data_IF_046137159130
#
_entry.id   IF_046137159130
#
_cell.length_a   1.000
_cell.length_b   1.000
_cell.length_c   1.000
_cell.angle_alpha   90.00
_cell.angle_beta   90.00
_cell.angle_gamma   90.00
#
_symmetry.space_group_name_H-M   'P 1'
#
loop_
_entity.id
_entity.type
_entity.pdbx_description
1 polymer ?
#
# COMPACT_ATOMS: atom_id res chain seq x y z
N UNK A 1 4.00 22.93 -0.41
CA UNK A 1 3.75 24.55 -0.68
C UNK A 1 4.83 24.48 -2.28
N UNK A 2 5.62 23.49 -2.58
CA UNK A 2 6.18 23.30 -4.17
C UNK A 2 5.42 22.94 -5.02
N UNK A 3 4.54 21.98 -4.63
CA UNK A 3 3.12 21.73 -5.65
C UNK A 3 2.76 22.79 -6.30
N UNK A 4 2.78 23.81 -5.61
CA UNK A 4 2.06 24.46 -6.68
C UNK A 4 2.86 25.42 -7.98
N UNK A 5 4.41 25.51 -7.76
CA UNK A 5 5.14 26.06 -8.88
C UNK A 5 5.83 24.90 -9.48
N UNK A 6 5.64 23.21 -9.72
CA UNK A 6 6.35 22.57 -10.69
C UNK A 6 5.27 21.46 -10.74
N UNK A 7 4.81 21.56 -12.02
CA UNK A 7 4.31 20.27 -12.63
C UNK A 7 4.89 19.45 -13.27
N UNK A 8 5.72 18.41 -13.05
CA UNK A 8 6.27 17.55 -13.69
C UNK A 8 6.60 16.07 -12.88
N UNK A 9 6.01 15.06 -14.25
CA UNK A 9 6.24 13.80 -14.26
C UNK A 9 7.17 13.42 -12.96
N UNK A 10 8.57 13.91 -12.79
CA UNK A 10 9.99 13.21 -12.29
C UNK A 10 9.22 13.26 -10.44
N UNK A 11 8.07 13.91 -10.53
CA UNK A 11 7.55 13.93 -8.58
C UNK A 11 8.67 14.53 -7.72
N UNK A 12 9.49 13.65 -6.71
CA UNK A 12 10.29 14.18 -6.03
C UNK A 12 11.81 14.76 -6.58
N UNK A 13 12.12 14.16 -7.78
CA UNK A 13 13.38 14.59 -8.19
C UNK A 13 13.17 15.63 -8.56
N UNK A 14 12.11 16.09 -9.67
CA UNK A 14 11.72 17.84 -9.97
C UNK A 14 11.39 18.50 -8.50
N UNK A 15 10.88 18.42 -7.85
CA UNK A 15 10.70 19.04 -6.65
C UNK A 15 12.06 19.41 -5.58
N UNK A 16 12.95 18.62 -5.29
CA UNK A 16 14.29 18.45 -5.10
C UNK A 16 15.24 19.26 -5.85
N UNK A 17 14.93 18.75 -6.61
CA UNK A 17 16.50 19.33 -8.06
C UNK A 17 16.32 20.34 -8.11
N UNK A 18 14.88 21.38 -8.25
CA UNK A 18 14.60 22.32 -8.15
C UNK A 18 14.70 23.29 -6.81
N UNK A 19 14.53 22.85 -6.12
CA UNK A 19 13.67 23.56 -4.64
C UNK A 19 15.63 23.44 -4.00
N UNK A 20 16.02 22.71 -4.13
CA UNK A 20 17.68 22.93 -3.25
C UNK A 20 18.67 22.47 -4.42
N UNK A 21 19.07 21.63 -5.14
CA UNK A 21 19.78 21.22 -6.05
C UNK A 21 19.98 20.18 -6.76
N UNK A 22 20.74 19.95 -8.34
CA UNK A 22 20.14 18.75 -8.79
C UNK A 22 21.07 17.33 -8.23
N UNK A 23 22.76 17.23 -7.54
CA UNK A 23 22.87 16.69 -6.92
C UNK A 23 21.75 15.76 -5.88
N UNK A 24 21.33 16.67 -4.89
CA UNK A 24 20.49 16.26 -3.97
C UNK A 24 19.03 15.55 -4.36
N UNK A 25 18.91 16.16 -5.68
CA UNK A 25 17.45 15.59 -6.54
C UNK A 25 17.39 13.95 -7.46
N UNK A 26 19.27 14.19 -7.48
CA UNK A 26 19.33 12.37 -8.12
C UNK A 26 19.28 11.38 -6.59
N UNK A 27 19.86 11.95 -5.70
CA UNK A 27 20.29 11.14 -4.73
C UNK A 27 18.41 10.45 -3.81
N UNK A 28 17.64 12.02 -3.60
CA UNK A 28 16.84 11.81 -2.98
C UNK A 28 15.75 10.68 -4.23
N UNK A 29 15.93 10.44 -5.39
CA UNK A 29 15.68 9.74 -6.70
C UNK A 29 16.02 8.41 -6.62
N UNK A 30 17.24 8.51 -6.15
CA UNK A 30 17.35 6.85 -5.73
C UNK A 30 17.23 6.18 -4.82
N UNK A 31 17.08 7.02 -3.25
CA UNK A 31 16.17 6.38 -2.20
C UNK A 31 14.86 6.07 -2.79
N UNK A 32 14.34 6.94 -3.45
CA UNK A 32 12.93 6.97 -3.78
C UNK A 32 12.73 5.52 -4.65
N UNK A 33 13.12 5.12 -5.95
CA UNK A 33 13.75 3.81 -6.57
C UNK A 33 13.63 2.77 -5.95
N UNK A 34 14.63 2.64 -4.55
CA UNK A 34 14.77 1.70 -3.81
C UNK A 34 13.75 1.27 -2.81
N UNK A 35 13.83 2.30 -2.07
CA UNK A 35 12.10 2.24 -1.55
C UNK A 35 10.68 1.28 -2.13
N UNK A 36 10.58 2.32 -3.29
CA UNK A 36 9.70 1.49 -4.24
C UNK A 36 9.90 -0.20 -4.58
N UNK A 37 10.73 -0.49 -4.99
CA UNK A 37 10.80 -1.90 -5.41
C UNK A 37 11.07 -2.97 -4.07
N UNK A 38 11.94 -2.19 -2.99
CA UNK A 38 11.36 -2.91 -1.69
C UNK A 38 10.24 -3.35 -0.95
N UNK A 39 9.39 -1.87 -1.37
CA UNK A 39 8.21 -2.45 -1.00
C UNK A 39 7.38 -3.58 -1.72
N UNK A 40 7.39 -3.15 -3.01
CA UNK A 40 7.01 -4.53 -4.21
C UNK A 40 7.15 -5.68 -3.69
N UNK A 41 8.78 -6.02 -3.03
CA UNK A 41 9.18 -7.23 -3.00
C UNK A 41 8.57 -7.73 -1.61
N UNK A 42 7.84 -6.71 -0.46
CA UNK A 42 7.12 -6.89 0.58
C UNK A 42 6.04 -7.39 0.28
N UNK A 43 5.29 -5.82 -0.66
CA UNK A 43 3.78 -6.39 -0.70
C UNK A 43 3.61 -7.75 -1.45
N UNK A 44 4.36 -8.09 -2.66
CA UNK A 44 4.64 -9.49 -3.44
C UNK A 44 4.64 -10.91 -2.44
N UNK A 45 5.28 -11.24 -1.30
CA UNK A 45 5.12 -11.76 -0.15
C UNK A 45 3.88 -11.87 0.63
N UNK A 46 2.98 -10.72 0.88
CA UNK A 46 1.40 -10.75 0.91
C UNK A 46 0.17 -11.09 0.41
N UNK A 47 0.63 -10.89 -0.67
CA UNK A 47 0.15 -11.11 -1.88
C UNK A 47 0.25 -12.75 -2.38
N UNK A 48 1.41 -13.22 -2.21
CA UNK A 48 1.52 -14.91 -2.03
C UNK A 48 1.44 -15.68 -0.76
N UNK A 49 1.32 -15.07 0.31
CA UNK A 49 0.78 -15.64 1.54
C UNK A 49 -0.65 -15.62 1.50
N UNK A 50 -1.53 -14.69 0.93
CA UNK A 50 -2.78 -14.29 1.21
C UNK A 50 -3.85 -15.07 0.01
N UNK A 51 -3.08 -15.25 -1.12
CA UNK A 51 -3.34 -15.97 -2.42
C UNK A 51 -3.60 -17.28 -1.74
N UNK A 52 -2.38 -18.15 -1.41
CA UNK A 52 -2.10 -19.74 -1.34
C UNK A 52 -3.02 -19.66 -0.42
N UNK A 53 -3.16 -19.24 1.43
CA UNK A 53 -4.08 -19.25 2.05
C UNK A 53 -5.42 -19.66 1.48
N UNK A 54 -5.91 -18.39 0.37
CA UNK A 54 -7.66 -19.10 0.40
C UNK A 54 -7.48 -19.99 -0.56
N UNK A 55 -6.64 -20.33 -1.52
CA UNK A 55 -6.71 -21.71 -2.62
C UNK A 55 -6.55 -22.77 -1.66
N UNK A 56 -5.45 -22.93 -0.67
CA UNK A 56 -5.64 -24.04 0.49
C UNK A 56 -7.03 -24.38 0.83
N UNK A 57 -7.52 -23.35 1.89
CA UNK A 57 -8.93 -22.96 2.10
C UNK A 57 -10.17 -23.29 1.44
N UNK A 58 -10.12 -23.42 0.16
CA UNK A 58 -11.34 -23.16 -0.74
C UNK A 58 -10.32 -25.03 -1.31
N UNK A 59 -9.98 -25.18 -1.62
CA UNK A 59 -9.45 -25.94 -3.11
C UNK A 59 -8.71 -27.84 -2.25
N UNK A 60 -7.74 -27.15 -1.01
CA UNK A 60 -7.49 -28.24 -0.35
C UNK A 60 -6.04 -28.39 -1.23
N UNK A 61 -5.35 -27.16 -1.61
CA UNK A 61 -4.31 -27.56 -2.56
C UNK A 61 -3.25 -26.54 -1.98
N UNK A 62 -1.65 -27.00 -1.13
CA UNK A 62 -1.23 -26.55 -1.30
C UNK A 62 0.03 -26.27 -1.94
N UNK A 63 -0.08 -24.71 -2.73
CA UNK A 63 0.80 -24.50 -3.24
C UNK A 63 1.93 -23.56 -2.53
N UNK A 64 3.14 -23.31 -3.06
CA UNK A 64 4.27 -22.81 -2.93
C UNK A 64 3.78 -20.82 -2.65
N UNK A 65 4.26 -20.46 -2.09
CA UNK A 65 3.56 -19.19 -1.39
C UNK A 65 4.55 -18.32 -2.99
N UNK A 66 5.56 -18.55 -3.55
CA UNK A 66 6.36 -17.83 -4.80
C UNK A 66 5.80 -18.21 -6.36
N UNK A 67 4.52 -19.17 -6.26
CA UNK A 67 4.29 -19.52 -7.66
C UNK A 67 3.24 -18.91 -7.24
N UNK A 68 1.89 -17.85 -6.94
CA UNK A 68 1.29 -16.50 -7.37
C UNK A 68 1.80 -15.82 -7.11
N UNK A 69 3.31 -15.65 -6.96
CA UNK A 69 4.04 -14.25 -6.96
C UNK A 69 4.51 -14.02 -8.19
N UNK A 70 5.43 -15.32 -8.87
CA UNK A 70 5.62 -15.18 -10.35
C UNK A 70 4.94 -14.97 -11.24
N UNK A 71 3.13 -15.45 -11.30
CA UNK A 71 2.15 -15.10 -12.25
C UNK A 71 1.79 -13.64 -11.73
N UNK A 72 1.96 -13.12 -10.51
CA UNK A 72 1.19 -11.66 -10.50
C UNK A 72 2.29 -10.44 -11.21
N UNK A 73 3.51 -11.09 -11.05
CA UNK A 73 4.95 -10.54 -11.51
C UNK A 73 4.94 -9.96 -13.28
N UNK A 74 4.46 -11.29 -13.30
CA UNK A 74 4.31 -11.95 -15.11
C UNK A 74 2.92 -10.59 -15.55
N UNK A 75 1.99 -10.60 -14.96
CA UNK A 75 0.83 -10.02 -15.19
C UNK A 75 1.21 -8.47 -14.75
N UNK A 76 1.92 -8.12 -14.21
CA UNK A 76 2.06 -6.50 -13.37
C UNK A 76 2.90 -6.19 -14.55
N UNK A 77 3.77 -6.78 -14.53
CA UNK A 77 4.95 -6.61 -16.20
C UNK A 77 4.29 -6.41 -17.48
N UNK A 78 3.41 -7.26 -17.42
CA UNK A 78 2.43 -6.93 -18.51
C UNK A 78 1.85 -5.75 -18.89
N UNK A 79 1.36 -5.44 -17.44
CA UNK A 79 0.25 -4.23 -18.19
C UNK A 79 0.96 -3.21 -17.48
N UNK A 80 2.46 -3.10 -16.43
CA UNK A 80 3.18 -2.14 -16.93
C UNK A 80 3.43 -1.35 -18.28
N UNK A 81 4.27 -2.17 -18.94
CA UNK A 81 4.41 -2.21 -20.26
C UNK A 81 3.84 -1.30 -21.70
N UNK A 82 1.90 -1.79 -21.08
CA UNK A 82 1.17 -1.49 -21.89
C UNK A 82 0.28 -0.16 -21.45
N UNK A 83 0.96 -0.01 -20.22
CA UNK A 83 0.24 1.63 -19.53
C UNK A 83 -0.82 1.39 -19.22
N UNK A 84 -1.46 0.27 -18.55
CA UNK A 84 -2.61 -0.30 -17.92
C UNK A 84 -2.39 0.31 -16.30
N UNK A 85 -3.57 1.23 -16.18
CA UNK A 85 -3.52 1.79 -14.44
C UNK A 85 -4.97 1.28 -14.51
N UNK A 86 -5.11 1.31 -13.21
CA UNK A 86 -6.79 1.23 -12.97
C UNK A 86 -7.68 2.15 -12.54
N UNK A 87 -8.62 2.67 -13.09
CA UNK A 87 -9.52 3.52 -13.61
C UNK A 87 -9.90 4.28 -11.74
N UNK A 88 -9.65 5.21 -11.79
CA UNK A 88 -10.07 5.89 -10.59
C UNK A 88 -11.50 5.34 -10.36
N UNK A 89 -12.53 5.73 -10.65
CA UNK A 89 -13.69 5.16 -10.11
C UNK A 89 -13.68 3.61 -9.71
N UNK A 90 -13.04 3.00 -10.33
CA UNK A 90 -12.64 1.28 -9.89
C UNK A 90 -11.99 1.35 -8.50
N UNK A 91 -10.94 2.06 -8.59
CA UNK A 91 -10.23 1.93 -7.35
C UNK A 91 -10.73 2.58 -6.06
N UNK A 92 -11.84 3.80 -6.40
CA UNK A 92 -12.65 4.27 -5.48
C UNK A 92 -13.42 3.64 -4.91
N UNK A 93 -14.19 2.33 -5.62
CA UNK A 93 -15.41 1.41 -4.99
C UNK A 93 -14.79 0.39 -4.31
N UNK A 94 -13.35 0.01 -4.92
CA UNK A 94 -12.98 -0.95 -4.38
C UNK A 94 -12.13 -0.49 -2.46
N UNK A 95 -11.46 0.76 -2.68
CA UNK A 95 -11.23 1.51 -1.40
C UNK A 95 -12.46 1.94 -0.39
N UNK A 96 -13.83 2.06 -1.15
CA UNK A 96 -15.05 1.79 -0.38
C UNK A 96 -15.13 0.41 0.09
N UNK A 97 -15.18 -0.35 -0.58
CA UNK A 97 -15.56 -1.40 -0.22
C UNK A 97 -14.48 -1.73 1.15
N UNK A 98 -13.56 -1.93 0.84
CA UNK A 98 -12.17 -2.25 2.05
C UNK A 98 -12.44 -1.37 3.16
N UNK A 99 -13.23 -0.19 3.42
CA UNK A 99 -13.27 1.18 4.60
C UNK A 99 -14.72 0.36 4.95
N UNK A 100 -15.64 -0.59 4.55
CA UNK A 100 -16.77 -1.04 5.01
C UNK A 100 -16.24 -2.15 5.50
N UNK A 101 -15.58 -3.08 4.64
CA UNK A 101 -15.14 -4.25 5.69
C UNK A 101 -14.41 -3.68 6.89
N UNK A 102 -13.64 -2.85 6.77
CA UNK A 102 -12.85 -2.70 8.52
C UNK A 102 -13.24 -2.28 9.20
N UNK A 103 -14.80 -1.20 8.88
CA UNK A 103 -15.37 -0.42 10.26
C UNK A 103 -16.82 -1.79 10.23
N UNK A 104 -16.84 -2.87 9.26
CA UNK A 104 -17.33 -4.15 10.38
C UNK A 104 -16.68 -4.89 11.10
N UNK A 105 -15.76 -5.05 10.54
CA UNK A 105 -14.53 -5.55 11.57
C UNK A 105 -14.39 -4.89 13.01
N UNK A 106 -14.49 -3.51 13.18
CA UNK A 106 -14.02 -2.75 13.99
C UNK A 106 -15.25 -2.50 14.96
N UNK A 107 -16.27 -2.34 14.90
CA UNK A 107 -17.51 -2.77 15.03
C UNK A 107 -17.93 -3.93 15.65
N UNK A 108 -17.87 -5.29 15.06
CA UNK A 108 -17.99 -6.21 15.87
C UNK A 108 -16.73 -6.51 16.72
N UNK A 109 -15.53 -5.77 16.51
CA UNK A 109 -14.77 -5.98 17.54
C UNK A 109 -14.96 -5.44 19.46
N UNK A 110 -15.46 -4.28 18.88
CA UNK A 110 -15.92 -3.20 20.45
C UNK A 110 -17.14 -4.46 20.80
N UNK A 111 -17.89 -4.51 19.71
CA UNK A 111 -18.98 -5.72 20.51
C UNK A 111 -19.02 -7.04 21.67
N UNK A 112 -17.88 -7.15 20.44
CA UNK A 112 -17.33 -9.08 21.29
C UNK A 112 -16.39 -8.74 22.36
N UNK A 113 -15.65 -8.00 22.36
CA UNK A 113 -14.71 -7.28 23.46
C UNK A 113 -14.50 -8.48 24.78
N UNK A 114 -14.18 -9.87 24.56
CA UNK A 114 -14.14 -10.30 25.62
C UNK A 114 -13.66 -9.94 27.05
N UNK A 115 -12.39 -8.87 27.10
CA UNK A 115 -11.84 -8.44 28.64
C UNK A 115 -12.66 -7.11 28.45
N UNK A 116 -13.61 -6.90 27.76
CA UNK A 116 -14.11 -5.13 27.87
C UNK A 116 -12.90 -4.36 26.84
N UNK A 117 -14.32 -3.20 26.64
CA UNK A 117 -12.97 -2.10 25.84
C UNK A 117 -12.58 -1.58 26.76
N UNK A 118 -11.26 -1.99 26.70
CA UNK A 118 -9.92 -1.35 27.58
C UNK A 118 -9.26 -0.40 26.87
N UNK A 119 -8.99 0.65 27.29
CA UNK A 119 -8.04 1.75 27.01
C UNK A 119 -6.31 1.36 27.08
N UNK A 120 -6.04 0.71 27.68
CA UNK A 120 -4.71 -0.32 27.52
C UNK A 120 -3.84 0.24 26.13
N UNK A 121 -4.54 -0.47 24.99
CA UNK A 121 -3.65 -0.27 24.15
C UNK A 121 -3.47 1.03 23.34
N UNK A 122 -3.82 1.55 24.11
CA UNK A 122 -3.72 2.90 23.97
C UNK A 122 -2.84 3.89 24.42
N UNK A 123 -2.23 3.32 25.51
CA UNK A 123 -1.30 3.90 26.34
C UNK A 123 0.41 4.62 26.22
N UNK A 124 0.71 5.51 26.38
CA UNK A 124 1.73 6.14 26.06
C UNK A 124 3.06 4.96 26.20
N UNK A 125 3.17 3.62 27.46
CA UNK A 125 3.71 3.34 27.53
C UNK A 125 4.33 2.52 26.86
N UNK A 126 2.95 1.65 26.26
CA UNK A 126 3.11 0.72 24.94
C UNK A 126 4.19 1.05 23.91
N UNK A 127 4.22 2.62 23.67
CA UNK A 127 5.62 2.82 22.58
C UNK A 127 6.83 2.28 23.47
N UNK A 128 7.43 2.46 24.55
CA UNK A 128 8.46 1.78 24.92
C UNK A 128 8.82 0.60 25.11
N UNK A 129 8.61 -0.28 24.10
CA UNK A 129 8.72 -1.23 24.16
C UNK A 129 9.78 -2.14 23.15
N UNK A 130 10.73 -3.57 23.31
CA UNK A 130 11.59 -3.45 22.70
C UNK A 130 11.36 -3.64 21.34
N UNK A 131 11.56 -3.30 20.32
CA UNK A 131 11.20 -3.34 18.70
C UNK A 131 10.27 -2.74 18.11
N UNK A 132 10.02 -1.12 19.23
CA UNK A 132 9.50 0.15 18.60
C UNK A 132 9.93 0.38 17.21
N UNK A 133 11.13 0.35 17.07
CA UNK A 133 11.79 0.45 15.80
C UNK A 133 11.40 -0.26 14.70
N UNK A 134 11.25 -1.59 14.47
CA UNK A 134 10.52 -2.31 13.95
C UNK A 134 9.11 -1.99 13.75
N UNK A 135 8.01 -1.35 14.32
CA UNK A 135 6.63 -0.94 14.69
C UNK A 135 6.76 0.25 13.78
N UNK A 136 7.35 1.59 14.03
CA UNK A 136 7.74 2.53 13.61
C UNK A 136 7.86 1.99 11.78
N UNK A 137 8.98 1.26 11.78
CA UNK A 137 8.79 0.90 10.60
C UNK A 137 7.96 0.60 9.53
N UNK A 138 7.11 -0.03 10.00
CA UNK A 138 5.92 -0.86 9.31
C UNK A 138 4.69 0.16 9.00
N UNK A 139 4.57 1.25 10.52
CA UNK A 139 3.68 2.27 10.54
C UNK A 139 4.42 3.21 9.12
N UNK A 140 5.40 3.41 9.65
CA UNK A 140 5.75 4.49 8.49
C UNK A 140 5.65 3.85 6.97
N UNK A 141 5.87 2.42 6.68
CA UNK A 141 5.64 1.68 5.15
C UNK A 141 3.88 1.87 5.35
N UNK A 142 2.94 1.68 6.01
CA UNK A 142 1.58 1.37 5.57
C UNK A 142 1.06 2.89 4.95
N UNK A 143 2.24 4.01 5.48
CA UNK A 143 1.43 5.31 5.11
C UNK A 143 2.15 5.74 3.73
N UNK A 144 2.68 4.62 2.84
CA UNK A 144 3.77 5.25 1.69
C UNK A 144 2.47 5.13 0.86
N UNK A 145 2.60 5.78 -0.18
CA UNK A 145 1.83 6.50 -1.62
C UNK A 145 0.98 7.46 -1.30
N UNK A 146 1.26 8.45 -0.06
CA UNK A 146 0.73 9.78 0.28
C UNK A 146 1.06 10.47 -0.67
N UNK A 147 1.58 10.42 -1.56
CA UNK A 147 3.16 11.19 -2.48
C UNK A 147 2.20 10.88 -3.72
N UNK A 148 1.60 10.15 -4.07
CA UNK A 148 0.91 10.09 -5.63
C UNK A 148 0.17 11.04 -6.06
N UNK A 149 -0.57 11.56 -4.75
CA UNK A 149 -1.97 12.54 -5.14
C UNK A 149 -0.97 13.70 -6.27
N UNK A 150 0.72 14.04 -5.34
CA UNK A 150 1.48 14.90 -6.55
C UNK A 150 1.61 14.72 -7.87
N UNK A 151 1.65 12.96 -8.33
CA UNK A 151 1.96 12.66 -9.46
C UNK A 151 0.54 13.02 -10.31
N UNK A 152 -0.20 12.64 -9.72
CA UNK A 152 -1.58 12.47 -10.42
C UNK A 152 -2.04 14.37 -9.90
N UNK A 153 -1.32 15.52 -10.09
CA UNK A 153 -1.54 16.99 -10.25
C UNK A 153 -2.42 17.49 -11.64
N UNK A 154 -1.18 16.30 -12.64
CA UNK A 154 -1.80 16.89 -13.72
C UNK A 154 -3.12 16.62 -14.64
N UNK A 155 -3.63 15.67 -13.45
CA UNK A 155 -4.89 15.08 -13.91
C UNK A 155 -6.31 16.02 -13.04
N UNK A 156 -5.81 16.81 -12.29
CA UNK A 156 -6.50 17.12 -11.51
C UNK A 156 -7.40 18.86 -11.90
N UNK A 157 -8.08 18.86 -11.96
CA UNK A 157 -9.05 20.20 -12.12
C UNK A 157 -8.61 21.12 -11.13
N UNK A 158 -8.16 21.92 -10.23
CA UNK A 158 -7.76 22.56 -9.19
C UNK A 158 -6.43 21.54 -8.79
N UNK A 159 -5.23 21.48 -9.27
CA UNK A 159 -4.05 21.01 -8.67
C UNK A 159 -2.99 21.88 -7.51
N UNK A 160 -3.51 23.40 -7.73
CA UNK A 160 -2.91 24.26 -6.18
C UNK A 160 -3.73 24.06 -5.04
N UNK A 161 -5.18 23.68 -4.80
CA UNK A 161 -5.78 23.43 -4.40
C UNK A 161 -6.03 21.88 -3.55
N UNK A 162 -6.24 21.31 -4.36
CA UNK A 162 -7.69 20.06 -4.43
C UNK A 162 -6.36 19.02 -4.26
N UNK A 163 -4.61 18.83 -4.97
CA UNK A 163 -3.65 18.05 -4.46
C UNK A 163 -3.39 17.99 -2.96
N UNK A 164 -3.44 19.40 -2.29
CA UNK A 164 -2.65 19.42 -1.14
C UNK A 164 -3.93 19.29 0.00
N UNK A 165 -4.86 19.70 0.04
CA UNK A 165 -6.22 19.07 0.75
C UNK A 165 -6.73 17.39 0.57
N UNK A 166 -6.53 16.90 -0.61
CA UNK A 166 -6.87 15.51 -0.63
C UNK A 166 -5.43 15.04 0.11
N UNK A 167 -4.31 15.71 0.13
CA UNK A 167 -3.40 15.18 0.56
C UNK A 167 -3.37 14.76 1.87
N UNK A 168 -3.68 16.35 2.72
CA UNK A 168 -3.51 16.08 3.99
C UNK A 168 -5.12 15.29 4.80
N UNK A 169 -6.14 15.49 4.20
CA UNK A 169 -7.29 15.33 5.01
C UNK A 169 -7.10 12.95 4.61
N UNK A 170 -6.63 12.83 3.14
CA UNK A 170 -6.08 11.01 3.40
C UNK A 170 -5.59 10.85 4.49
N UNK A 171 -4.43 11.06 4.74
CA UNK A 171 -3.82 11.14 5.54
C UNK A 171 -4.29 11.55 7.33
N UNK A 172 -4.64 12.28 7.46
CA UNK A 172 -5.77 12.40 8.37
C UNK A 172 -6.79 11.16 8.87
N UNK A 173 -7.31 10.96 7.71
CA UNK A 173 -8.38 9.82 7.38
C UNK A 173 -7.84 8.30 7.74
N UNK A 174 -6.67 8.29 7.09
CA UNK A 174 -5.64 7.11 7.65
C UNK A 174 -5.23 6.93 8.77
N UNK A 175 -4.71 7.56 9.96
CA UNK A 175 -4.11 7.98 10.05
C UNK A 175 -5.16 7.48 11.81
N UNK A 176 -6.65 8.34 11.98
CA UNK A 176 -7.35 7.70 12.50
C UNK A 176 -8.15 6.32 12.12
N UNK A 177 -7.79 6.51 11.06
CA UNK A 177 -8.75 4.56 10.47
C UNK A 177 -8.12 3.65 11.16
N UNK A 178 -6.46 3.81 10.98
CA UNK A 178 -5.57 2.77 11.36
C UNK A 178 -5.66 2.88 13.00
N UNK A 179 -5.65 3.77 13.31
CA UNK A 179 -5.09 3.94 14.54
C UNK A 179 -6.61 3.26 16.13
N UNK A 180 -7.86 3.74 14.85
CA UNK A 180 -9.50 3.13 15.52
C UNK A 180 -8.90 1.06 15.66
N UNK A 181 -9.02 1.13 14.32
CA UNK A 181 -8.55 -0.48 13.81
C UNK A 181 -7.63 -1.23 14.51
N UNK A 182 -6.58 -0.74 14.89
CA UNK A 182 -5.71 -0.72 15.60
C UNK A 182 -6.04 -1.47 16.98
N UNK A 183 -6.90 -0.83 17.69
CA UNK A 183 -7.17 -0.58 19.01
C UNK A 183 -8.43 -1.83 19.06
N UNK A 184 -9.52 -1.61 17.70
CA UNK A 184 -10.40 -2.45 17.62
C UNK A 184 -10.29 -3.99 17.89
N UNK A 185 -9.14 -4.51 16.84
CA UNK A 185 -8.32 -5.65 17.01
C UNK A 185 -7.61 -6.46 18.30
N UNK A 186 -7.20 -5.36 19.15
CA UNK A 186 -6.27 -5.42 20.76
C UNK A 186 -7.98 -5.93 20.87
N UNK A 187 -8.73 -4.79 21.04
CA UNK A 187 -10.24 -5.13 21.84
C UNK A 187 -10.82 -6.45 21.66
N UNK A 188 -11.19 -6.61 20.05
CA UNK A 188 -11.99 -8.02 19.87
C UNK A 188 -10.67 -9.26 19.96
N UNK A 189 -9.85 -9.13 19.95
CA UNK A 189 -9.20 -10.56 20.39
C UNK A 189 -8.89 -10.57 21.46
N UNK A 190 -8.85 -9.50 22.72
CA UNK A 190 -8.59 -9.57 24.13
C UNK A 190 -7.03 -8.90 24.01
N UNK A 191 -6.75 -7.87 25.07
CA UNK A 191 -5.39 -7.46 24.73
C UNK A 191 -4.66 -8.57 25.41
N UNK A 192 -4.73 -9.45 26.24
CA UNK A 192 -3.86 -10.59 27.01
C UNK A 192 -3.45 -11.31 25.65
N UNK A 193 -3.95 -11.60 24.56
CA UNK A 193 -4.12 -12.62 23.48
C UNK A 193 -3.93 -12.02 22.36
N UNK A 194 -3.82 -10.87 22.11
CA UNK A 194 -3.75 -10.56 20.40
C UNK A 194 -2.28 -10.57 20.03
N UNK A 195 -1.57 -10.66 20.78
CA UNK A 195 0.21 -10.99 20.62
C UNK A 195 0.29 -11.97 20.38
N UNK A 196 0.19 -13.21 20.97
CA UNK A 196 -0.17 -14.37 21.21
C UNK A 196 -0.84 -14.71 19.18
N UNK A 197 -2.02 -14.45 19.37
CA UNK A 197 -3.11 -14.75 18.02
C UNK A 197 -2.38 -14.32 17.09
N UNK A 198 -1.78 -12.76 17.07
CA UNK A 198 -1.17 -12.26 15.89
C UNK A 198 -0.06 -13.26 15.49
N UNK A 199 0.72 -13.65 16.21
CA UNK A 199 2.14 -13.94 15.94
C UNK A 199 1.73 -15.48 15.42
N UNK A 200 0.68 -15.82 15.74
CA UNK A 200 0.26 -17.60 15.34
C UNK A 200 -0.41 -17.36 14.20
N UNK A 201 -0.97 -16.47 13.89
CA UNK A 201 -2.35 -16.65 12.52
C UNK A 201 -1.82 -14.90 11.47
N UNK A 202 -0.55 -14.21 11.98
CA UNK A 202 -0.43 -13.48 11.43
C UNK A 202 -1.59 -12.39 10.39
N UNK A 203 -1.47 -11.94 9.30
CA UNK A 203 -2.58 -11.50 8.33
C UNK A 203 -3.68 -12.06 8.48
N UNK A 204 -3.67 -13.28 9.00
CA UNK A 204 -5.18 -13.81 8.53
C UNK A 204 -5.95 -13.95 10.08
N UNK A 205 -5.43 -13.40 10.75
CA UNK A 205 -6.20 -13.12 12.24
C UNK A 205 -7.42 -12.31 12.63
N UNK A 206 -7.81 -10.89 11.29
CA UNK A 206 -8.29 -10.42 11.52
C UNK A 206 -9.44 -11.19 10.12
N UNK A 207 -9.00 -11.85 8.89
CA UNK A 207 -10.14 -12.77 8.24
C UNK A 207 -10.83 -14.39 9.18
N UNK A 208 -9.78 -14.80 10.01
CA UNK A 208 -10.51 -15.94 11.21
C UNK A 208 -11.39 -15.13 12.01
N UNK A 209 -11.48 -13.89 12.66
CA UNK A 209 -12.43 -13.34 13.35
C UNK A 209 -13.55 -13.11 12.78
N UNK A 210 -13.67 -12.57 11.34
CA UNK A 210 -14.92 -11.93 10.49
C UNK A 210 -15.29 -13.94 10.59
N UNK A 211 -14.55 -14.27 10.29
CA UNK A 211 -15.14 -16.07 9.70
C UNK A 211 -16.24 -16.21 10.95
N UNK A 212 -15.53 -16.15 12.04
CA UNK A 212 -15.97 -16.33 13.56
C UNK A 212 -17.35 -15.64 13.77
N UNK A 213 -16.96 -13.87 13.58
CA UNK A 213 -18.35 -13.40 14.37
C UNK A 213 -19.39 -13.02 13.23
N UNK A 214 -18.69 -12.73 11.52
CA UNK A 214 -19.19 -12.34 10.68
C UNK A 214 -20.05 -12.73 9.33
N UNK A 215 -19.38 -14.28 10.24
CA UNK A 215 -19.82 -15.51 8.81
C UNK A 215 -18.75 -15.61 7.33
N UNK A 216 -18.17 -16.79 7.15
CA UNK A 216 -17.34 -17.28 6.18
C UNK A 216 -17.57 -16.64 4.86
N UNK A 217 -18.25 -16.39 4.46
CA UNK A 217 -18.91 -15.26 3.30
C UNK A 217 -18.48 -13.87 3.19
N UNK A 218 -18.29 -13.30 4.73
CA UNK A 218 -17.92 -12.09 4.46
C UNK A 218 -16.34 -11.84 5.07
N UNK A 219 -15.70 -13.13 5.41
CA UNK A 219 -14.50 -13.46 5.74
C UNK A 219 -14.04 -13.40 4.08
N UNK A 220 -14.24 -14.34 3.17
CA UNK A 220 -13.79 -14.42 1.88
C UNK A 220 -14.28 -12.79 0.83
N UNK A 221 -15.31 -12.38 1.36
CA UNK A 221 -15.33 -11.02 0.59
C UNK A 221 -14.39 -10.03 1.22
N UNK A 222 -13.93 -10.00 2.49
CA UNK A 222 -12.81 -9.36 2.66
C UNK A 222 -11.53 -10.13 2.51
N UNK A 223 -11.13 -10.87 2.52
CA UNK A 223 -10.09 -11.65 1.76
C UNK A 223 -9.96 -11.10 0.31
N UNK A 224 -10.75 -11.35 -0.64
CA UNK A 224 -10.92 -10.89 -2.19
C UNK A 224 -10.31 -9.22 -2.07
N UNK A 225 -11.22 -8.95 -1.63
CA UNK A 225 -11.05 -7.09 -1.24
C UNK A 225 -9.50 -7.49 -1.37
N UNK A 226 -9.21 -7.81 -0.50
CA UNK A 226 -7.72 -7.56 0.55
C UNK A 226 -6.63 -8.08 -0.90
N UNK A 227 -6.38 -9.13 -1.80
CA UNK A 227 -5.91 -9.33 -2.72
C UNK A 227 -6.11 -8.51 -4.13
N UNK A 228 -7.49 -7.90 -4.02
CA UNK A 228 -7.50 -6.94 -5.23
C UNK A 228 -6.73 -5.59 -4.92
N UNK A 229 -6.76 -5.33 -3.58
CA UNK A 229 -5.87 -4.28 -3.07
C UNK A 229 -4.56 -3.93 -3.15
N UNK A 230 -3.83 -5.54 -3.09
CA UNK A 230 -2.82 -6.19 -3.20
C UNK A 230 -2.11 -5.86 -4.59
N UNK A 231 -2.75 -6.53 -5.13
CA UNK A 231 -2.86 -6.49 -6.72
C UNK A 231 -2.49 -5.01 -7.49
N UNK A 232 -3.80 -3.85 -7.12
CA UNK A 232 -3.93 -2.73 -7.10
C UNK A 232 -2.79 -1.66 -6.82
N UNK A 233 -2.02 -2.47 -5.69
CA UNK A 233 -0.46 -1.47 -5.45
C UNK A 233 0.44 -2.03 -6.40
N UNK A 234 0.65 -2.98 -6.25
CA UNK A 234 1.60 -3.47 -6.84
C UNK A 234 1.94 -3.22 -8.44
N UNK A 235 0.75 -2.88 -8.96
CA UNK A 235 0.87 -2.11 -10.41
C UNK A 235 1.12 -1.19 -10.09
N UNK A 236 0.48 -0.31 -9.11
CA UNK A 236 0.75 1.35 -8.80
C UNK A 236 2.45 1.80 -8.43
N UNK A 237 2.72 0.56 -7.75
CA UNK A 237 4.20 0.49 -7.26
C UNK A 237 5.26 0.46 -8.35
N UNK A 238 4.65 -0.16 -9.45
CA UNK A 238 5.72 -0.40 -10.07
C UNK A 238 5.58 0.38 -11.56
N UNK A 239 4.13 0.89 -11.48
CA UNK A 239 4.22 2.41 -12.66
C UNK A 239 4.92 3.31 -11.82
N UNK A 240 5.27 3.68 -10.56
CA UNK A 240 5.71 4.74 -10.10
C UNK A 240 7.18 4.25 -10.30
N UNK A 241 7.77 3.01 -9.78
CA UNK A 241 9.31 2.91 -10.68
C UNK A 241 9.67 2.67 -11.34
N UNK A 242 8.36 2.45 -12.48
CA UNK A 242 9.10 2.86 -14.05
C UNK A 242 9.09 4.20 -14.23
N UNK A 243 8.03 4.66 -13.67
CA UNK A 243 8.86 6.74 -13.88
C UNK A 243 9.84 7.37 -13.73
N UNK A 244 10.69 6.67 -12.35
CA UNK A 244 11.53 6.78 -12.09
C UNK A 244 12.92 6.46 -12.69
N UNK A 245 12.74 5.31 -13.25
CA UNK A 245 13.81 4.80 -13.99
C UNK A 245 13.96 5.69 -15.54
N UNK A 246 12.86 5.79 -15.81
CA UNK A 246 12.48 6.85 -17.26
C UNK A 246 12.78 8.30 -17.18
N UNK A 247 12.64 9.36 -16.18
CA UNK A 247 12.94 9.92 -15.33
C UNK A 247 14.67 10.72 -15.70
N UNK A 248 15.31 9.40 -14.79
CA UNK A 248 16.71 8.98 -14.58
C UNK A 248 17.50 8.84 -15.51
N UNK A 249 16.64 7.98 -16.69
CA UNK A 249 17.34 7.53 -17.70
C UNK A 249 17.59 8.59 -18.52
N UNK A 250 16.36 9.81 -18.76
CA UNK A 250 16.16 10.77 -19.96
C UNK A 250 16.98 11.89 -19.40
N UNK A 251 17.78 11.80 -17.63
CA UNK A 251 18.49 12.80 -17.37
C UNK A 251 19.89 12.42 -17.53
N UNK A 252 19.94 10.96 -18.23
CA UNK A 252 21.51 10.43 -18.21
C UNK A 252 21.90 10.09 -17.11
N UNK A 253 21.34 10.24 -15.57
CA UNK A 253 22.10 9.53 -14.50
C UNK A 253 21.99 7.88 -14.54
N UNK A 254 21.08 7.52 -15.03
CA UNK A 254 21.26 5.98 -15.18
C UNK A 254 21.03 5.62 -16.92
N UNK A 255 21.18 4.23 -17.63
CA UNK A 255 22.05 4.56 -19.15
C UNK A 255 20.49 4.41 -19.73
N UNK A 256 20.97 5.65 -20.58
CA UNK A 256 19.91 6.27 -21.66
C UNK A 256 18.67 5.38 -22.05
N UNK A 257 19.06 3.85 -21.99
CA UNK A 257 17.99 3.21 -22.82
C UNK A 257 17.09 2.97 -21.85
N UNK A 258 16.94 3.28 -20.26
CA UNK A 258 15.67 3.42 -19.40
C UNK A 258 14.87 4.62 -19.90
N UNK A 259 15.43 5.42 -20.65
CA UNK A 259 14.51 6.97 -20.76
C UNK A 259 13.92 6.27 -21.92
N UNK A 260 13.91 5.34 -22.29
CA UNK A 260 13.15 4.75 -23.68
C UNK A 260 11.32 4.58 -23.55
N UNK A 261 10.69 4.70 -24.75
CA UNK A 261 9.01 4.50 -24.47
C UNK A 261 8.90 3.50 -25.05
N UNK A 262 7.79 2.88 -25.10
CA UNK A 262 7.25 2.28 -26.30
C UNK A 262 6.26 3.00 -26.90
N UNK A 263 6.53 2.98 -28.63
CA UNK A 263 5.80 3.69 -29.33
C UNK A 263 4.49 3.55 -29.27
N UNK A 264 3.84 2.48 -29.30
CA UNK A 264 2.45 2.18 -29.14
C UNK A 264 1.83 3.16 -27.98
N UNK A 265 2.38 2.81 -26.70
CA UNK A 265 1.57 2.95 -25.35
C UNK A 265 2.04 4.49 -24.73
N UNK A 266 3.23 4.65 -25.39
CA UNK A 266 4.28 5.37 -24.54
C UNK A 266 4.71 4.77 -23.28
N UNK A 267 4.44 3.90 -22.89
CA UNK A 267 4.70 3.44 -21.42
C UNK A 267 6.56 3.72 -20.98
N UNK A 268 7.07 3.68 -19.99
CA UNK A 268 8.50 3.32 -20.40
C UNK A 268 8.32 1.61 -20.04
N UNK A 269 9.10 1.53 -21.32
CA UNK A 269 9.18 -0.28 -21.19
C UNK A 269 10.56 -0.71 -20.76
N UNK A 270 11.88 0.15 -20.59
CA UNK A 270 12.91 -0.71 -20.31
C UNK A 270 13.25 -0.39 -18.75
N UNK A 271 12.87 -0.13 -17.76
CA UNK A 271 12.38 0.36 -16.62
C UNK A 271 11.15 -0.86 -15.62
N UNK A 272 10.59 -1.39 -16.58
CA UNK A 272 9.64 -2.23 -16.44
C UNK A 272 9.43 -3.53 -16.05
#
# INVERSE_FOLDING_TARGET
AMSRYVVNAGAFYSYVAQGISRPVGVGVSMVALMAYNLMQVGIYGLFGFTVTSLINEHFGVALPWWVPVLVCIAVVALLGVNRVDLSAKVLGVLVGLEFLVVIVYDVISFAVAPEGVSGAPLSPESLFVPGVGAVLSFGIAAFMGFESAAIYSEESKDPKHTVARATYTAVAIIALFYAVSSWAMAVGTGPSAVVDASAKQGPDLMFGFLGDHAGVLIADLARLLFVTSLFAALVSFHNAAARYFFSLGREQVLPRKLGAVRRHSGAPYAGS
#
